data_IF_833366723541
#
_entry.id   IF_833366723541
#
_cell.length_a   1.000
_cell.length_b   1.000
_cell.length_c   1.000
_cell.angle_alpha   90.00
_cell.angle_beta   90.00
_cell.angle_gamma   90.00
#
_symmetry.space_group_name_H-M   'P 1'
#
loop_
_entity.id
_entity.type
_entity.pdbx_description
1 polymer ?
#
# COMPACT_ATOMS: atom_id res chain seq x y z
N UNK A 1 -63.06 17.46 -15.70
CA UNK A 1 -62.08 17.97 -15.16
C UNK A 1 -61.88 17.85 -13.27
N UNK A 2 -61.88 16.21 -12.84
CA UNK A 2 -61.44 16.20 -11.06
C UNK A 2 -60.19 15.31 -11.49
N UNK A 3 -59.94 14.64 -12.10
CA UNK A 3 -59.07 13.73 -12.54
C UNK A 3 -57.41 14.36 -12.63
N UNK A 4 -56.95 15.59 -13.37
CA UNK A 4 -55.80 16.30 -13.55
C UNK A 4 -55.78 17.34 -12.42
N UNK A 5 -56.92 17.74 -11.05
CA UNK A 5 -56.60 18.02 -9.89
C UNK A 5 -55.75 17.19 -8.56
N UNK A 6 -56.26 16.20 -8.69
CA UNK A 6 -55.86 15.34 -7.74
C UNK A 6 -53.98 14.42 -7.71
N UNK A 7 -54.05 14.89 -9.18
CA UNK A 7 -52.41 14.82 -10.08
C UNK A 7 -51.54 15.53 -8.98
N UNK A 8 -51.71 16.61 -9.48
CA UNK A 8 -51.12 17.83 -8.49
C UNK A 8 -50.65 17.66 -6.84
N UNK A 9 -51.98 17.28 -6.17
CA UNK A 9 -52.15 17.09 -4.64
C UNK A 9 -50.99 15.66 -3.83
N UNK A 10 -50.70 14.67 -5.14
CA UNK A 10 -49.86 13.80 -4.94
C UNK A 10 -48.36 14.25 -4.89
N UNK A 11 -48.04 14.78 -5.82
CA UNK A 11 -46.90 16.11 -6.36
C UNK A 11 -46.38 16.91 -5.60
N UNK A 12 -46.87 17.24 -4.51
CA UNK A 12 -46.63 18.08 -3.59
C UNK A 12 -46.11 17.51 -1.98
N UNK A 13 -46.52 16.73 -2.16
CA UNK A 13 -45.91 15.78 -0.71
C UNK A 13 -44.84 14.93 -1.13
N UNK A 14 -44.75 14.53 -2.38
CA UNK A 14 -42.81 13.50 -2.57
C UNK A 14 -42.14 14.76 -2.63
N UNK A 15 -42.15 16.55 -2.38
CA UNK A 15 -41.17 17.06 -2.53
C UNK A 15 -40.18 17.26 -0.87
N UNK A 16 -41.29 16.84 0.06
CA UNK A 16 -40.95 16.57 1.71
C UNK A 16 -40.16 15.31 2.06
N UNK A 17 -39.62 14.61 0.45
CA UNK A 17 -38.67 13.28 0.99
C UNK A 17 -37.67 13.01 -0.37
N UNK A 18 -37.35 14.26 -0.51
CA UNK A 18 -36.17 13.88 -0.91
C UNK A 18 -34.80 13.37 0.10
N UNK A 19 -35.18 12.16 0.05
CA UNK A 19 -34.15 11.46 0.88
C UNK A 19 -32.80 11.79 0.37
N UNK A 20 -32.01 12.41 1.13
CA UNK A 20 -30.78 12.40 0.73
C UNK A 20 -29.55 11.32 0.44
N UNK A 21 -29.43 10.82 -0.81
CA UNK A 21 -28.40 10.00 -0.94
C UNK A 21 -27.79 10.38 -0.72
N UNK A 22 -26.94 10.32 0.20
CA UNK A 22 -25.56 10.87 0.79
C UNK A 22 -25.25 9.72 0.37
N UNK A 23 -24.90 9.90 -0.79
CA UNK A 23 -22.97 9.11 -2.00
C UNK A 23 -21.97 9.54 -0.53
N UNK A 24 -22.04 8.41 0.34
CA UNK A 24 -20.29 8.46 1.15
C UNK A 24 -19.80 7.78 0.76
N UNK A 25 -19.39 7.88 -0.61
CA UNK A 25 -18.29 8.14 -1.51
C UNK A 25 -16.74 8.94 -0.74
N UNK A 26 -16.81 8.52 0.69
CA UNK A 26 -15.79 8.42 1.27
C UNK A 26 -14.89 7.64 1.14
N UNK A 27 -13.94 8.79 -0.21
CA UNK A 27 -12.74 7.84 -0.91
C UNK A 27 -11.75 7.95 0.59
N UNK A 28 -11.70 6.69 0.99
CA UNK A 28 -10.70 6.50 2.24
C UNK A 28 -9.19 7.09 1.63
N UNK A 29 -8.52 8.15 2.28
CA UNK A 29 -7.37 8.57 1.32
C UNK A 29 -6.36 7.46 1.57
N UNK A 30 -5.37 7.24 0.14
CA UNK A 30 -4.55 6.13 0.62
C UNK A 30 -3.56 6.69 0.87
N UNK A 31 -2.98 6.63 2.08
CA UNK A 31 -1.50 7.30 2.41
C UNK A 31 -0.59 5.94 2.20
N UNK A 32 0.65 6.80 1.22
CA UNK A 32 1.87 5.97 1.58
C UNK A 32 2.81 6.71 1.85
N UNK A 33 3.74 5.77 2.25
CA UNK A 33 5.35 6.13 2.89
C UNK A 33 6.44 5.16 2.52
N UNK A 34 7.55 5.87 2.37
CA UNK A 34 8.65 5.60 1.51
C UNK A 34 9.56 5.60 2.48
N UNK A 35 10.48 4.48 2.63
CA UNK A 35 11.82 4.41 3.31
C UNK A 35 12.76 3.64 2.95
N UNK A 36 14.36 4.20 3.20
CA UNK A 36 15.44 3.17 2.34
C UNK A 36 16.78 2.90 3.44
N UNK A 37 17.11 1.89 3.44
CA UNK A 37 18.35 2.13 4.29
C UNK A 37 19.17 1.25 3.29
N UNK A 38 20.72 1.77 4.17
CA UNK A 38 21.57 1.16 3.49
C UNK A 38 21.93 -0.35 4.08
N UNK A 39 22.37 -1.39 3.16
CA UNK A 39 22.69 -2.70 4.05
C UNK A 39 23.96 -3.58 3.63
N UNK A 40 24.83 -2.59 2.83
CA UNK A 40 26.00 -2.84 2.46
C UNK A 40 26.92 -3.98 3.37
N UNK A 41 27.53 -4.60 2.99
CA UNK A 41 28.15 -5.66 4.04
C UNK A 41 29.50 -4.43 4.19
N UNK A 42 30.48 -4.54 5.20
CA UNK A 42 31.75 -4.43 5.23
C UNK A 42 32.61 -5.17 4.18
N UNK A 43 33.86 -4.77 3.76
CA UNK A 43 34.79 -5.50 3.05
C UNK A 43 35.08 -7.02 3.93
N UNK A 44 35.93 -7.88 2.97
CA UNK A 44 36.06 -9.00 3.63
C UNK A 44 34.73 -10.45 4.27
N UNK A 45 33.16 -9.69 3.69
CA UNK A 45 32.47 -10.05 3.84
C UNK A 45 32.09 -11.62 2.75
N UNK A 46 31.98 -12.79 3.02
CA UNK A 46 31.55 -13.83 2.06
C UNK A 46 30.62 -13.42 1.06
N UNK A 47 30.57 -13.30 -0.38
CA UNK A 47 29.37 -13.18 -1.55
C UNK A 47 28.80 -14.26 -1.62
N UNK A 48 27.45 -14.27 -1.63
CA UNK A 48 26.10 -15.37 -1.42
C UNK A 48 26.23 -15.04 -3.09
N UNK A 49 25.90 -16.34 -3.99
CA UNK A 49 25.13 -16.45 -5.22
C UNK A 49 26.27 -17.54 -6.55
N UNK A 50 27.12 -17.23 -5.20
CA UNK A 50 28.83 -18.11 -6.50
C UNK A 50 28.75 -19.21 -6.39
N UNK A 51 28.84 -20.67 -7.26
CA UNK A 51 29.32 -21.86 -6.69
C UNK A 51 30.50 -22.04 -6.28
N UNK A 52 31.42 -20.57 -6.38
CA UNK A 52 32.63 -21.07 -5.47
C UNK A 52 33.06 -19.84 -4.17
N UNK A 53 33.59 -20.13 -3.13
CA UNK A 53 33.98 -19.32 -2.39
C UNK A 53 34.76 -17.98 -2.76
N UNK A 54 33.69 -16.74 -2.56
CA UNK A 54 34.78 -15.25 -2.99
C UNK A 54 34.37 -14.26 -2.03
N UNK A 55 35.05 -13.53 -1.27
CA UNK A 55 34.96 -13.08 -0.68
C UNK A 55 34.85 -11.43 -1.22
N UNK A 56 34.29 -10.36 -0.84
CA UNK A 56 34.47 -9.02 -0.81
C UNK A 56 35.35 -8.48 -1.15
N UNK A 57 36.07 -7.70 -2.09
CA UNK A 57 37.53 -7.10 -1.80
C UNK A 57 36.99 -5.28 -1.77
N UNK A 58 35.92 -4.94 -1.56
CA UNK A 58 35.49 -3.83 -2.21
C UNK A 58 34.40 -3.30 -2.67
N UNK A 59 33.85 -2.22 -2.45
CA UNK A 59 32.65 -1.25 -2.75
C UNK A 59 32.35 -0.97 -4.10
N UNK A 60 31.24 -1.54 -5.23
CA UNK A 60 31.00 -1.63 -6.11
C UNK A 60 30.02 -0.15 -6.33
N UNK A 61 28.70 -0.56 -6.16
CA UNK A 61 27.44 -0.12 -5.32
C UNK A 61 27.02 -0.27 -3.85
N UNK A 62 26.21 0.28 -2.99
CA UNK A 62 25.84 0.01 -1.78
C UNK A 62 24.47 -0.76 -2.43
N UNK A 63 24.55 -1.80 -1.54
CA UNK A 63 23.15 -2.39 -1.30
C UNK A 63 22.36 -1.81 -0.62
N UNK A 64 20.95 -1.37 -0.78
CA UNK A 64 19.79 -0.98 0.24
C UNK A 64 17.97 -2.01 0.09
N UNK A 65 17.66 -2.04 1.51
CA UNK A 65 16.53 -2.32 1.66
C UNK A 65 15.67 -1.26 1.40
N UNK A 66 14.95 -1.46 0.54
CA UNK A 66 13.19 -0.14 0.46
C UNK A 66 11.77 -0.69 0.52
N UNK A 67 11.40 0.02 1.55
CA UNK A 67 9.89 -0.24 1.94
C UNK A 67 8.63 0.67 1.25
N UNK A 68 7.70 0.45 0.68
CA UNK A 68 6.87 1.09 0.29
C UNK A 68 5.96 0.78 1.19
N UNK A 69 4.86 1.60 2.07
CA UNK A 69 4.32 0.94 2.76
C UNK A 69 2.66 1.86 2.75
N UNK A 70 1.26 0.93 2.34
CA UNK A 70 0.69 1.75 1.95
C UNK A 70 -0.69 1.57 3.04
N UNK A 71 -1.25 2.38 3.52
CA UNK A 71 -2.69 2.44 4.09
C UNK A 71 -3.89 3.03 3.42
N UNK A 72 -4.86 2.27 3.99
CA UNK A 72 -6.11 3.08 3.58
C UNK A 72 -7.52 2.11 4.78
N UNK A 73 -8.06 3.19 5.63
CA UNK A 73 -8.52 2.67 6.50
C UNK A 73 -7.94 1.85 7.58
N UNK A 74 -8.40 0.62 8.19
CA UNK A 74 -7.47 -0.42 8.49
C UNK A 74 -6.67 -1.13 8.29
N UNK A 75 -6.35 -0.92 6.94
CA UNK A 75 -5.83 -2.10 6.12
C UNK A 75 -4.73 -1.12 5.47
N UNK A 76 -3.55 -1.93 5.95
CA UNK A 76 -2.15 -1.39 6.01
C UNK A 76 -1.23 -2.98 4.52
N UNK A 77 -0.22 -2.89 3.76
CA UNK A 77 0.76 -3.66 3.16
C UNK A 77 1.95 -2.85 3.10
N UNK A 78 2.88 -4.14 3.25
CA UNK A 78 4.33 -2.80 2.82
C UNK A 78 4.91 -4.11 1.60
N UNK A 79 5.26 -3.27 0.80
CA UNK A 79 6.10 -4.06 0.21
C UNK A 79 7.65 -3.48 0.25
N UNK A 80 8.17 -4.47 0.50
CA UNK A 80 9.72 -4.77 0.71
C UNK A 80 10.53 -5.17 -0.26
N UNK A 81 11.63 -4.35 -0.75
CA UNK A 81 12.58 -4.57 -1.86
C UNK A 81 13.95 -4.27 -0.99
N UNK A 82 14.47 -5.89 -1.24
CA UNK A 82 16.02 -6.15 -0.87
C UNK A 82 17.13 -5.98 -1.94
N UNK A 83 18.20 -5.65 -2.21
CA UNK A 83 19.56 -6.23 -3.18
C UNK A 83 20.37 -6.97 -2.69
N UNK A 84 19.33 -8.27 -2.95
CA UNK A 84 19.76 -9.88 -2.14
C UNK A 84 19.84 -10.47 -2.90
N UNK A 85 20.42 -11.28 -3.37
CA UNK A 85 19.72 -12.72 -4.30
C UNK A 85 18.62 -13.35 -3.94
N UNK A 86 18.46 -13.37 -2.39
CA UNK A 86 17.57 -14.04 -1.79
C UNK A 86 17.39 -13.68 -0.10
N UNK A 87 16.09 -13.84 0.00
CA UNK A 87 15.79 -13.40 1.70
C UNK A 87 15.69 -14.74 2.39
N UNK A 88 16.16 -14.74 3.64
CA UNK A 88 16.13 -15.78 4.15
C UNK A 88 14.97 -16.07 5.27
N UNK A 89 14.33 -17.35 4.88
CA UNK A 89 13.04 -17.17 6.03
C UNK A 89 12.79 -16.56 7.30
N UNK A 90 14.15 -16.88 8.20
CA UNK A 90 14.09 -15.83 9.45
C UNK A 90 13.73 -14.37 9.46
N UNK A 91 14.03 -13.38 8.11
CA UNK A 91 13.76 -12.46 8.28
C UNK A 91 11.93 -11.98 7.52
N UNK A 92 11.83 -12.87 6.93
CA UNK A 92 10.60 -12.82 6.16
C UNK A 92 9.67 -13.35 7.60
N UNK A 93 9.91 -13.89 8.46
CA UNK A 93 9.21 -14.44 10.09
C UNK A 93 8.86 -12.94 10.60
N UNK A 94 9.73 -12.09 10.66
CA UNK A 94 10.17 -11.30 11.40
C UNK A 94 9.25 -9.59 10.75
N UNK A 95 8.78 -9.96 9.36
CA UNK A 95 7.51 -9.43 8.71
C UNK A 95 6.05 -9.09 8.58
N UNK A 96 6.15 -10.68 9.15
CA UNK A 96 4.24 -11.07 9.35
C UNK A 96 4.33 -11.08 10.99
#
# INVERSE_FOLDING_TARGET
MLIARMCCLLGLLSMLACDRIESSNASSTLQVGYARANITPPEGCRLCGTFEEKINRGLHDSLYVRAIVFRQDSIMMAMVGCDLAKVHPTIGECLG
#
